data_IF_934349658355
#
_entry.id   IF_934349658355
#
_cell.length_a   1.000
_cell.length_b   1.000
_cell.length_c   1.000
_cell.angle_alpha   90.00
_cell.angle_beta   90.00
_cell.angle_gamma   90.00
#
_symmetry.space_group_name_H-M   'P 1'
#
loop_
_entity.id
_entity.type
_entity.pdbx_description
1 polymer ?
#
# COMPACT_ATOMS: atom_id res chain seq x y z
N UNK A 1 -24.53 7.01 -28.88
CA UNK A 1 -22.81 7.84 -28.52
C UNK A 1 -22.86 6.76 -27.13
N UNK A 2 -21.32 6.50 -26.84
CA UNK A 2 -21.47 5.69 -26.32
C UNK A 2 -20.75 6.11 -25.04
N UNK A 3 -20.91 6.23 -23.45
CA UNK A 3 -19.92 6.96 -22.39
C UNK A 3 -19.26 6.11 -21.68
N UNK A 4 -17.89 5.75 -21.79
CA UNK A 4 -17.29 5.15 -20.72
C UNK A 4 -17.00 5.59 -19.44
N UNK A 5 -16.91 4.96 -18.33
CA UNK A 5 -16.14 5.83 -16.92
C UNK A 5 -15.77 4.48 -16.64
N UNK A 6 -14.48 5.11 -16.03
CA UNK A 6 -13.53 4.65 -14.89
C UNK A 6 -13.57 5.08 -13.46
N UNK A 7 -13.57 3.65 -12.74
CA UNK A 7 -13.66 3.83 -11.04
C UNK A 7 -12.32 3.12 -10.48
N UNK A 8 -12.08 4.14 -9.69
CA UNK A 8 -10.84 3.57 -8.86
C UNK A 8 -12.03 2.57 -7.81
N UNK A 9 -10.96 1.13 -7.20
CA UNK A 9 -11.43 0.60 -6.25
C UNK A 9 -11.52 1.05 -5.12
N UNK A 10 -10.41 1.12 -4.54
CA UNK A 10 -9.97 1.43 -2.87
C UNK A 10 -10.77 2.56 -2.77
N UNK A 11 -11.03 3.12 -1.28
CA UNK A 11 -11.68 4.52 -1.07
C UNK A 11 -12.93 4.89 -1.95
N UNK A 12 -13.43 4.21 -3.22
CA UNK A 12 -14.18 4.87 -4.32
C UNK A 12 -15.36 3.32 -4.49
N UNK A 13 -15.13 2.07 -4.90
CA UNK A 13 -16.27 1.44 -4.95
C UNK A 13 -16.16 0.31 -3.65
N UNK A 14 -15.00 0.16 -2.72
CA UNK A 14 -15.44 -0.53 -1.51
C UNK A 14 -14.15 0.42 -0.62
N UNK A 15 -14.27 -0.16 0.87
CA UNK A 15 -13.33 0.37 1.55
C UNK A 15 -12.62 -0.91 2.00
N UNK A 16 -10.98 -0.70 1.68
CA UNK A 16 -10.11 -2.16 2.22
C UNK A 16 -9.57 -1.87 3.48
N UNK A 17 -9.72 -0.96 4.28
CA UNK A 17 -9.76 -1.33 6.08
C UNK A 17 -7.81 -1.06 6.03
N UNK A 18 -7.11 -0.30 4.89
CA UNK A 18 -5.58 -0.51 4.54
C UNK A 18 -5.11 -1.85 4.62
N UNK A 19 -6.34 -2.58 4.21
CA UNK A 19 -5.45 -4.19 3.61
C UNK A 19 -4.23 -4.19 2.70
N UNK A 20 -4.10 -3.60 1.79
CA UNK A 20 -2.56 -3.14 1.36
C UNK A 20 -1.74 -2.69 1.98
N UNK A 21 -1.64 -2.26 3.48
CA UNK A 21 -0.63 -1.92 4.31
C UNK A 21 -0.69 -3.25 4.78
N UNK A 22 -1.34 -3.96 5.33
CA UNK A 22 -1.03 -5.19 6.33
C UNK A 22 -0.39 -5.92 5.20
N UNK A 23 -0.85 -6.20 3.55
CA UNK A 23 0.03 -7.23 2.73
C UNK A 23 0.99 -6.63 2.34
N UNK A 24 1.16 -5.11 2.92
CA UNK A 24 3.06 -5.20 2.81
C UNK A 24 3.53 -5.23 4.10
N UNK A 25 3.22 -5.07 4.81
CA UNK A 25 3.98 -5.12 6.52
C UNK A 25 4.26 -6.84 6.03
N UNK A 26 3.27 -8.02 5.56
CA UNK A 26 4.12 -9.32 5.61
C UNK A 26 4.87 -9.42 4.73
N UNK A 27 4.85 -8.98 3.53
CA UNK A 27 5.61 -8.93 2.13
C UNK A 27 7.30 -7.97 2.98
N UNK A 28 7.17 -7.41 3.73
CA UNK A 28 8.04 -7.03 4.36
C UNK A 28 9.14 -7.71 4.92
N UNK A 29 8.24 -8.31 6.15
CA UNK A 29 9.06 -9.53 7.11
C UNK A 29 9.42 -10.74 6.30
N UNK A 30 8.72 -10.77 5.38
CA UNK A 30 9.49 -12.51 4.36
C UNK A 30 10.77 -11.90 3.95
N UNK A 31 10.61 -10.26 3.57
CA UNK A 31 12.37 -10.15 2.96
C UNK A 31 13.14 -9.91 3.64
N UNK A 32 12.70 -8.67 4.80
CA UNK A 32 13.82 -8.87 5.93
C UNK A 32 13.90 -9.31 6.81
N UNK A 33 13.35 -10.41 7.11
CA UNK A 33 13.45 -11.12 8.58
C UNK A 33 13.35 -11.22 9.71
N UNK A 34 12.15 -9.34 9.86
CA UNK A 34 11.80 -8.92 10.66
C UNK A 34 10.32 -8.55 10.68
N UNK A 35 9.68 -8.19 12.18
CA UNK A 35 8.85 -7.60 12.08
C UNK A 35 8.52 -5.64 11.65
N UNK A 36 8.46 -5.03 10.53
CA UNK A 36 7.67 -3.68 10.16
C UNK A 36 6.67 -3.25 10.81
N UNK A 37 6.09 -1.64 11.09
CA UNK A 37 5.12 -1.38 11.94
C UNK A 37 4.66 -0.14 10.65
N UNK A 38 4.23 -0.53 9.95
CA UNK A 38 3.97 0.71 8.51
C UNK A 38 2.71 1.85 9.43
N UNK A 39 2.01 1.16 9.99
CA UNK A 39 1.58 1.94 10.67
C UNK A 39 2.09 3.44 10.92
N UNK A 40 2.82 3.74 11.26
CA UNK A 40 3.72 4.77 11.84
C UNK A 40 4.24 5.81 10.70
N UNK A 41 4.09 5.05 8.96
CA UNK A 41 4.93 5.70 7.71
C UNK A 41 3.38 6.60 7.21
N UNK A 42 4.27 7.38 6.89
CA UNK A 42 3.36 8.54 6.24
C UNK A 42 3.62 8.18 4.54
N UNK A 43 2.47 7.27 3.97
CA UNK A 43 2.31 6.51 3.00
C UNK A 43 1.88 7.18 1.97
N UNK A 44 0.29 7.87 2.57
CA UNK A 44 -0.14 8.63 1.48
C UNK A 44 0.53 9.91 0.59
N UNK A 45 0.39 9.72 -0.44
CA UNK A 45 0.78 10.14 -1.76
C UNK A 45 2.66 9.42 -2.34
N UNK A 46 2.72 8.64 -1.92
CA UNK A 46 3.31 7.57 -1.82
C UNK A 46 3.47 6.40 -3.00
N UNK A 47 4.01 5.73 -3.93
CA UNK A 47 3.57 4.93 -5.10
C UNK A 47 4.42 3.57 -4.11
N UNK A 48 3.82 2.25 -3.94
CA UNK A 48 4.46 1.39 -3.52
C UNK A 48 6.11 1.09 -3.90
N UNK A 49 6.82 1.61 -4.45
CA UNK A 49 8.05 1.68 -4.84
C UNK A 49 8.76 2.35 -3.88
N UNK A 50 7.99 3.55 -3.68
CA UNK A 50 8.61 4.70 -2.91
C UNK A 50 8.71 4.45 -1.34
N UNK A 51 7.39 3.39 -1.08
CA UNK A 51 7.65 2.95 0.11
C UNK A 51 7.96 1.93 0.62
N UNK A 52 8.61 0.82 -0.20
CA UNK A 52 9.46 -0.28 -0.52
C UNK A 52 11.05 0.30 -0.29
N UNK A 53 10.98 1.26 -0.75
CA UNK A 53 12.45 2.18 -0.73
C UNK A 53 12.98 2.71 0.89
N UNK A 54 11.23 3.13 1.25
CA UNK A 54 12.16 3.63 3.14
C UNK A 54 11.67 2.57 3.38
N UNK A 55 11.11 1.09 3.39
CA UNK A 55 11.05 0.23 4.33
C UNK A 55 12.42 -0.43 4.45
N UNK A 56 13.02 -0.56 3.47
CA UNK A 56 14.51 -1.17 2.51
C UNK A 56 15.67 -0.75 3.57
N UNK A 57 15.38 0.79 3.47
CA UNK A 57 16.22 1.97 3.74
C UNK A 57 17.56 1.92 2.86
N UNK A 58 17.35 1.77 1.45
CA UNK A 58 18.72 2.52 0.14
C UNK A 58 18.53 3.78 0.50
#
# INVERSE_FOLDING_TARGET
MMTVLFWDIDGTLLTTGRAGIFALEDAAVEVIGHPVNLSQLKTAGLTDVEIAREILSL
#
